data_IF_391544806442
#
_entry.id   IF_391544806442
#
_cell.length_a   1.000
_cell.length_b   1.000
_cell.length_c   1.000
_cell.angle_alpha   90.00
_cell.angle_beta   90.00
_cell.angle_gamma   90.00
#
_symmetry.space_group_name_H-M   'P 1'
#
loop_
_entity.id
_entity.type
_entity.pdbx_description
1 polymer ?
#
# COMPACT_ATOMS: atom_id res chain seq x y z
N UNK A 1 -22.82 31.23 2.93
CA UNK A 1 -22.23 29.92 3.55
C UNK A 1 -21.13 29.51 3.26
N UNK A 2 -19.63 29.96 3.15
CA UNK A 2 -18.54 29.62 2.57
C UNK A 2 -18.26 27.62 2.73
N UNK A 3 -17.74 27.74 1.77
CA UNK A 3 -17.45 25.66 1.48
C UNK A 3 -15.87 25.69 2.89
N UNK A 4 -16.20 24.64 3.64
CA UNK A 4 -14.63 24.54 5.20
C UNK A 4 -13.95 24.76 3.99
N UNK A 5 -12.26 25.09 4.73
CA UNK A 5 -11.19 25.15 4.50
C UNK A 5 -10.41 23.50 4.81
N UNK A 6 -10.80 23.20 5.77
CA UNK A 6 -9.57 22.40 6.85
C UNK A 6 -9.68 20.79 6.52
N UNK A 7 -10.37 20.82 4.94
CA UNK A 7 -10.60 19.39 4.67
C UNK A 7 -9.27 18.56 4.41
N UNK A 8 -8.77 17.38 4.26
CA UNK A 8 -7.61 16.88 3.90
C UNK A 8 -7.47 16.44 2.07
N UNK A 9 -6.34 16.51 2.09
CA UNK A 9 -5.87 16.59 0.35
C UNK A 9 -6.14 15.14 -0.11
N UNK A 10 -6.05 15.04 -1.32
CA UNK A 10 -6.35 13.48 -1.81
C UNK A 10 -5.21 12.92 -1.87
N UNK A 11 -4.03 13.19 -1.62
CA UNK A 11 -2.77 12.14 -1.20
C UNK A 11 -3.13 12.07 0.32
N UNK A 12 -3.41 12.78 1.03
CA UNK A 12 -3.71 12.18 2.73
C UNK A 12 -4.81 11.50 3.04
N UNK A 13 -5.81 11.41 2.12
CA UNK A 13 -7.22 10.73 1.93
C UNK A 13 -6.54 9.37 1.36
N UNK A 14 -6.05 9.25 0.38
CA UNK A 14 -5.39 8.12 0.03
C UNK A 14 -4.29 7.19 0.39
N UNK A 15 -3.41 7.98 1.67
CA UNK A 15 -2.76 7.31 2.26
C UNK A 15 -3.39 6.80 3.44
N UNK A 16 -4.46 7.92 4.06
CA UNK A 16 -5.31 7.73 5.13
C UNK A 16 -5.93 6.48 5.11
N UNK A 17 -6.30 5.78 4.07
CA UNK A 17 -6.95 4.12 3.13
C UNK A 17 -5.87 3.37 3.70
N UNK A 18 -4.75 3.37 2.83
CA UNK A 18 -4.04 2.52 2.99
C UNK A 18 -3.26 2.36 4.26
N UNK A 19 -3.33 3.41 5.84
CA UNK A 19 -2.92 3.16 7.36
C UNK A 19 -4.57 2.81 7.68
N UNK A 20 -5.52 3.05 7.34
CA UNK A 20 -6.54 2.41 7.83
C UNK A 20 -6.58 0.99 7.59
N UNK A 21 -6.45 0.59 5.92
CA UNK A 21 -6.29 -0.89 5.92
C UNK A 21 -4.98 -1.82 6.16
N UNK A 22 -4.18 -1.05 6.93
CA UNK A 22 -3.02 -1.91 8.07
C UNK A 22 -3.28 -1.99 9.01
N UNK A 23 -4.73 -1.53 9.66
CA UNK A 23 -5.47 -2.19 11.04
C UNK A 23 -5.72 -3.71 11.18
N UNK A 24 -6.46 -3.23 9.36
CA UNK A 24 -6.89 -5.36 9.29
C UNK A 24 -5.84 -6.57 9.45
N UNK A 25 -4.33 -5.91 9.31
CA UNK A 25 -2.99 -7.03 9.63
C UNK A 25 -3.27 -7.76 11.02
N UNK A 26 -2.83 -8.82 11.02
CA UNK A 26 -2.93 -9.52 12.02
C UNK A 26 -1.50 -10.00 12.48
N UNK A 27 -0.12 -9.65 11.66
CA UNK A 27 0.68 -9.20 11.74
C UNK A 27 1.45 -8.66 13.25
N UNK A 28 2.02 -9.35 14.14
CA UNK A 28 2.19 -8.63 15.43
C UNK A 28 3.51 -8.04 15.39
N UNK A 29 4.35 -7.67 14.05
CA UNK A 29 5.36 -7.07 14.12
C UNK A 29 5.26 -6.02 13.05
N UNK A 30 4.68 -6.15 12.00
CA UNK A 30 4.59 -4.79 10.82
C UNK A 30 3.38 -4.91 10.00
N UNK A 31 2.39 -4.08 10.29
CA UNK A 31 0.72 -3.51 10.19
C UNK A 31 1.52 -2.82 8.91
N UNK A 32 1.27 -3.08 7.73
CA UNK A 32 0.80 -2.49 6.14
C UNK A 32 -0.27 -2.53 5.56
N UNK A 33 -0.85 -1.56 4.89
CA UNK A 33 -1.48 -1.30 3.75
C UNK A 33 -1.35 -0.51 2.66
N UNK A 34 -2.12 -0.94 1.53
CA UNK A 34 -2.02 -0.45 0.57
C UNK A 34 -3.46 -0.01 -0.13
N UNK A 35 -3.25 1.21 -0.85
CA UNK A 35 -4.50 1.57 -1.24
C UNK A 35 -4.52 1.74 -3.29
N UNK A 36 -4.53 1.59 -3.91
CA UNK A 36 -4.61 1.53 -5.55
C UNK A 36 -5.55 2.36 -5.72
N UNK A 37 -5.14 3.88 -6.56
CA UNK A 37 -6.07 4.19 -7.13
C UNK A 37 -5.96 4.65 -8.56
N UNK A 38 -6.98 5.28 -9.13
CA UNK A 38 -7.06 5.66 -10.87
C UNK A 38 -5.84 6.73 -11.17
N UNK A 39 -4.90 6.44 -12.06
CA UNK A 39 -4.11 7.72 -12.49
C UNK A 39 -4.76 8.81 -13.36
N UNK A 40 -3.94 9.80 -13.61
CA UNK A 40 -4.51 10.83 -14.72
C UNK A 40 -4.06 9.99 -15.72
N UNK A 41 -4.66 9.50 -16.17
CA UNK A 41 -4.74 8.65 -17.87
C UNK A 41 -5.54 9.40 -18.39
N UNK A 42 -4.81 9.78 -19.59
CA UNK A 42 -6.42 11.17 -20.18
C UNK A 42 -7.43 9.69 -20.93
N UNK A 43 -7.41 9.04 -20.77
CA UNK A 43 -9.10 8.04 -20.80
C UNK A 43 -9.80 8.26 -19.38
N UNK A 44 -9.06 8.46 -18.33
CA UNK A 44 -10.02 8.31 -16.85
C UNK A 44 -10.68 9.87 -16.87
N UNK A 45 -12.12 9.69 -16.47
CA UNK A 45 -13.05 10.35 -16.46
C UNK A 45 -13.15 10.99 -14.33
N UNK A 46 -12.35 9.89 -13.82
CA UNK A 46 -12.28 10.14 -12.31
C UNK A 46 -11.10 9.69 -11.89
N UNK A 47 -9.76 10.63 -11.75
CA UNK A 47 -8.26 10.32 -11.60
C UNK A 47 -8.67 9.50 -9.65
N UNK A 48 -9.41 10.23 -9.26
CA UNK A 48 -9.81 9.75 -7.97
C UNK A 48 -10.19 8.84 -7.28
N UNK A 49 -10.57 7.74 -8.12
CA UNK A 49 -11.24 6.71 -7.92
C UNK A 49 -10.38 5.42 -7.07
N UNK A 50 -10.82 5.21 -6.02
CA UNK A 50 -10.23 3.87 -5.83
C UNK A 50 -10.33 2.23 -6.22
N UNK A 51 -9.33 1.91 -6.58
CA UNK A 51 -9.32 0.59 -7.69
C UNK A 51 -9.26 -0.43 -6.51
N UNK A 52 -8.40 -0.45 -5.82
CA UNK A 52 -8.38 -1.92 -4.63
C UNK A 52 -7.60 -1.25 -3.56
N UNK A 53 -7.89 -2.01 -2.70
CA UNK A 53 -6.75 -1.96 -0.88
C UNK A 53 -6.47 -3.14 -0.66
N UNK A 54 -5.53 -3.52 -0.32
CA UNK A 54 -4.93 -4.41 0.19
C UNK A 54 -3.98 -4.18 1.67
N UNK A 55 -3.87 -5.23 2.37
CA UNK A 55 -2.82 -5.23 3.60
C UNK A 55 -2.20 -6.97 3.99
N UNK A 56 -1.11 -6.96 4.67
CA UNK A 56 -0.43 -8.16 4.79
C UNK A 56 -0.60 -9.01 5.67
N UNK A 57 -0.80 -10.23 5.06
CA UNK A 57 -1.70 -11.54 6.04
C UNK A 57 -1.26 -12.95 5.05
N UNK A 58 -1.31 -13.59 5.56
CA UNK A 58 -1.52 -15.16 5.06
C UNK A 58 -2.22 -15.02 3.62
N UNK A 59 -2.54 -16.22 3.04
CA UNK A 59 -3.31 -16.23 1.86
C UNK A 59 -4.24 -16.89 2.42
N UNK A 60 -5.75 -16.27 1.46
CA UNK A 60 -6.81 -16.80 1.76
C UNK A 60 -7.09 -18.58 2.03
N UNK A 61 -7.79 -19.05 3.21
CA UNK A 61 -7.71 -20.47 3.70
C UNK A 61 -6.66 -21.23 4.34
N UNK A 62 -5.30 -19.86 4.78
CA UNK A 62 -4.53 -20.49 5.43
C UNK A 62 -4.82 -19.59 7.02
N UNK A 63 -4.88 -20.48 8.43
CA UNK A 63 -5.53 -19.71 9.38
C UNK A 63 -3.82 -19.21 9.79
N UNK A 64 -4.85 -17.96 10.38
CA UNK A 64 -3.61 -17.44 11.43
C UNK A 64 -3.42 -17.67 12.60
N UNK A 65 -3.68 -18.51 13.15
CA UNK A 65 -3.45 -19.58 14.36
C UNK A 65 -2.47 -20.82 14.19
N UNK A 66 -2.56 -21.24 12.37
CA UNK A 66 -1.54 -22.36 12.48
C UNK A 66 -0.89 -21.79 11.76
N UNK A 67 -0.14 -21.22 11.29
CA UNK A 67 0.60 -20.65 10.46
C UNK A 67 1.64 -19.26 11.56
N UNK A 68 3.27 -19.44 11.43
CA UNK A 68 3.82 -18.41 12.16
C UNK A 68 4.17 -17.60 11.91
N UNK A 69 3.69 -16.76 12.73
CA UNK A 69 4.19 -15.03 13.00
C UNK A 69 5.57 -14.74 13.56
N UNK A 70 6.48 -15.37 13.77
CA UNK A 70 8.11 -15.48 13.81
C UNK A 70 9.14 -14.45 12.96
N UNK A 71 9.42 -14.13 13.16
CA UNK A 71 10.74 -13.14 12.44
C UNK A 71 11.95 -13.90 12.35
N UNK A 72 11.92 -14.67 13.37
CA UNK A 72 13.45 -15.20 13.71
C UNK A 72 13.18 -17.24 13.88
N UNK A 73 14.27 -17.92 13.24
CA UNK A 73 13.97 -19.02 13.56
C UNK A 73 14.30 -19.79 12.23
N UNK A 74 14.18 -21.13 11.87
CA UNK A 74 14.49 -21.69 10.39
C UNK A 74 13.22 -21.50 9.08
N UNK A 75 13.57 -21.58 7.81
CA UNK A 75 12.74 -20.45 6.82
C UNK A 75 10.84 -20.94 7.20
N UNK A 76 11.18 -22.32 7.49
CA UNK A 76 9.17 -22.63 7.64
C UNK A 76 8.72 -22.04 8.94
N UNK A 77 9.37 -21.95 9.76
CA UNK A 77 9.15 -21.40 11.18
C UNK A 77 8.69 -19.90 11.58
N UNK A 78 8.88 -19.17 10.21
CA UNK A 78 9.12 -17.79 10.50
C UNK A 78 7.50 -17.93 9.47
N UNK A 79 7.30 -16.24 9.58
CA UNK A 79 5.86 -15.54 8.19
C UNK A 79 6.54 -15.69 6.97
N UNK A 80 7.89 -15.43 6.36
CA UNK A 80 8.02 -15.42 5.76
C UNK A 80 7.89 -15.63 4.32
N UNK A 81 8.11 -16.53 4.52
CA UNK A 81 7.10 -17.58 3.00
C UNK A 81 5.94 -17.64 2.81
N UNK A 82 4.76 -17.45 4.07
CA UNK A 82 3.46 -17.22 3.98
C UNK A 82 2.69 -16.33 3.69
N UNK A 83 3.51 -14.74 4.23
CA UNK A 83 2.91 -13.52 4.09
C UNK A 83 3.10 -13.29 2.94
N UNK A 84 1.27 -12.52 2.54
CA UNK A 84 1.37 -11.93 0.97
C UNK A 84 1.13 -10.28 1.59
N UNK A 85 2.42 -9.69 0.92
CA UNK A 85 2.60 -8.28 1.19
C UNK A 85 1.25 -7.39 0.78
N UNK A 86 0.73 -6.37 1.52
CA UNK A 86 -0.14 -5.38 1.13
C UNK A 86 0.10 -5.10 -0.21
N UNK A 87 0.72 -5.03 -1.07
CA UNK A 87 1.12 -4.21 -2.15
C UNK A 87 0.17 -5.61 -3.29
N UNK A 88 0.90 -6.35 -2.98
CA UNK A 88 0.51 -7.62 -3.97
C UNK A 88 -1.01 -7.95 -3.42
N UNK A 89 -1.49 -7.97 -2.15
CA UNK A 89 -2.83 -8.11 -1.78
C UNK A 89 -3.90 -7.59 -2.45
N UNK A 90 -3.20 -5.62 -2.76
CA UNK A 90 -4.22 -4.81 -3.35
C UNK A 90 -4.32 -5.14 -4.85
N UNK A 91 -3.35 -5.76 -5.37
CA UNK A 91 -3.04 -5.67 -6.87
C UNK A 91 -4.16 -7.09 -7.02
N UNK A 92 -3.76 -8.17 -6.63
CA UNK A 92 -4.66 -9.53 -6.62
C UNK A 92 -5.93 -8.93 -6.17
N UNK A 93 -6.73 -7.82 -5.41
CA UNK A 93 -8.00 -7.64 -5.23
C UNK A 93 -8.91 -6.85 -6.18
N UNK A 94 -7.96 -6.24 -7.14
CA UNK A 94 -8.59 -5.91 -8.39
C UNK A 94 -9.36 -6.24 -9.13
N UNK A 95 -9.52 -7.89 -8.83
CA UNK A 95 -9.97 -8.65 -9.50
C UNK A 95 -10.49 -8.52 -11.05
N UNK A 96 -9.63 -8.10 -11.58
CA UNK A 96 -10.03 -7.53 -13.12
C UNK A 96 -10.16 -6.00 -13.67
N UNK A 97 -10.14 -5.65 -12.96
CA UNK A 97 -10.21 -4.06 -12.73
C UNK A 97 -8.39 -3.56 -13.53
N UNK A 98 -8.45 -3.17 -14.83
CA UNK A 98 -7.30 -2.39 -15.63
C UNK A 98 -6.41 -1.88 -13.96
N UNK A 99 -5.00 -1.49 -13.92
CA UNK A 99 -4.54 -1.28 -13.27
C UNK A 99 -3.23 -0.08 -13.97
N UNK A 100 -3.67 -0.67 -14.95
CA UNK A 100 -2.35 -0.05 -16.18
C UNK A 100 -2.57 2.01 -16.15
N UNK A 101 -1.51 2.57 -15.52
CA UNK A 101 -1.56 3.78 -15.59
C UNK A 101 -1.82 4.39 -14.39
N UNK A 102 -2.38 3.29 -13.51
CA UNK A 102 -2.94 3.65 -11.91
C UNK A 102 -1.55 3.87 -10.51
N UNK A 103 -1.90 4.50 -9.71
CA UNK A 103 -1.07 4.92 -8.15
C UNK A 103 -1.18 4.11 -7.62
N UNK A 104 -0.73 3.52 -6.80
CA UNK A 104 0.15 2.85 -5.44
C UNK A 104 0.38 3.66 -4.27
N UNK A 105 -0.72 4.06 -3.27
CA UNK A 105 -0.16 4.79 -2.05
C UNK A 105 0.10 3.22 -1.07
N UNK A 106 1.49 3.05 -0.33
CA UNK A 106 1.86 2.11 0.37
C UNK A 106 3.06 3.14 1.68
N UNK A 107 2.17 3.07 3.04
CA UNK A 107 3.19 3.60 4.13
C UNK A 107 4.66 2.48 4.01
N UNK A 108 5.29 2.08 3.67
CA UNK A 108 6.79 1.52 3.90
C UNK A 108 6.91 1.29 2.26
N UNK A 109 7.98 1.53 1.65
CA UNK A 109 8.54 1.88 0.13
C UNK A 109 8.86 0.04 -0.22
N UNK A 110 8.25 -0.79 -0.97
CA UNK A 110 7.87 -1.70 -1.70
C UNK A 110 9.22 -2.26 -1.62
N UNK A 111 9.30 -3.39 -1.32
CA UNK A 111 10.11 -4.72 -1.24
C UNK A 111 10.63 -5.17 -2.76
N UNK A 112 11.46 -5.88 -3.45
CA UNK A 112 11.49 -6.32 -5.01
C UNK A 112 10.99 -7.55 -4.99
N UNK A 113 9.92 -8.09 -4.57
CA UNK A 113 9.06 -8.98 -4.97
C UNK A 113 8.06 -8.12 -5.26
N UNK A 114 7.23 -7.10 -4.19
CA UNK A 114 6.24 -6.29 -4.83
C UNK A 114 6.59 -5.37 -6.00
N UNK A 115 7.82 -4.97 -5.95
CA UNK A 115 8.12 -4.04 -6.76
C UNK A 115 8.13 -4.50 -8.21
N UNK A 116 8.59 -5.85 -8.72
CA UNK A 116 8.10 -6.68 -9.66
C UNK A 116 6.34 -6.81 -10.04
N UNK A 117 5.58 -7.15 -8.96
CA UNK A 117 4.34 -7.06 -8.97
C UNK A 117 3.90 -5.88 -9.72
N UNK A 118 4.42 -4.85 -8.89
CA UNK A 118 3.65 -3.66 -8.97
C UNK A 118 3.66 -2.85 -10.16
N UNK A 119 4.97 -3.01 -11.49
CA UNK A 119 5.65 -2.60 -12.47
C UNK A 119 4.58 -3.66 -13.30
N UNK A 120 4.59 -5.11 -13.45
CA UNK A 120 3.85 -5.75 -14.33
C UNK A 120 2.44 -5.73 -14.05
N UNK A 121 1.94 -5.32 -12.97
CA UNK A 121 0.35 -4.69 -13.33
C UNK A 121 0.17 -3.44 -13.69
N UNK A 122 0.98 -2.99 -14.41
CA UNK A 122 0.96 -1.76 -15.05
C UNK A 122 1.18 -0.38 -13.99
N UNK A 123 0.96 -0.26 -12.86
CA UNK A 123 1.09 1.02 -11.80
C UNK A 123 2.37 1.54 -12.48
N UNK A 124 2.25 3.05 -12.38
CA UNK A 124 3.09 4.28 -13.11
C UNK A 124 3.83 5.15 -11.78
N UNK A 125 2.92 5.03 -10.54
CA UNK A 125 4.10 6.26 -9.60
C UNK A 125 2.87 4.93 -8.03
N UNK A 126 4.31 5.10 -7.36
CA UNK A 126 4.13 4.71 -5.95
C UNK A 126 4.78 5.86 -5.29
N UNK A 127 3.54 5.96 -4.03
CA UNK A 127 3.47 6.92 -3.29
C UNK A 127 3.80 6.09 -1.85
N UNK A 128 4.85 7.04 -1.18
CA UNK A 128 5.24 6.13 -0.02
C UNK A 128 5.64 7.12 1.01
N UNK A 129 5.66 6.82 2.44
CA UNK A 129 5.89 7.77 3.48
C UNK A 129 7.20 7.55 4.07
N UNK A 130 7.47 6.05 4.22
CA UNK A 130 8.94 5.89 4.89
C UNK A 130 9.97 5.11 3.81
N UNK A 131 10.93 5.24 4.20
CA UNK A 131 12.02 5.02 3.10
C UNK A 131 13.24 3.95 4.23
N UNK A 132 12.55 3.37 5.07
CA UNK A 132 13.68 3.30 6.55
C UNK A 132 14.14 1.69 6.39
N UNK A 133 14.04 1.25 5.22
CA UNK A 133 14.89 0.02 4.64
C UNK A 133 15.86 0.11 3.74
N UNK A 134 15.79 1.82 3.26
CA UNK A 134 16.83 2.04 2.03
C UNK A 134 18.16 1.68 1.12
N UNK A 135 18.83 1.29 2.53
CA UNK A 135 19.87 0.31 2.27
C UNK A 135 19.86 -1.27 2.46
N UNK A 136 18.80 -1.45 2.41
CA UNK A 136 18.63 -3.44 2.23
C UNK A 136 18.99 -3.45 0.75
N UNK A 137 19.66 -4.42 0.02
CA UNK A 137 19.51 -5.31 -1.11
C UNK A 137 18.36 -5.31 -1.77
N UNK A 138 17.18 -5.63 -0.90
CA UNK A 138 15.39 -5.60 -1.54
C UNK A 138 15.34 -4.12 -2.10
N UNK A 139 15.36 -3.11 -1.10
CA UNK A 139 14.96 -1.73 -1.72
C UNK A 139 16.25 -1.09 -2.64
N UNK A 140 17.22 -1.43 -2.39
CA UNK A 140 18.04 -1.19 -3.74
C UNK A 140 17.87 -1.91 -5.01
N UNK A 141 17.20 -3.14 -4.84
CA UNK A 141 16.92 -3.87 -6.08
C UNK A 141 15.77 -3.22 -6.62
N UNK A 142 14.45 -3.00 -6.19
CA UNK A 142 13.27 -2.32 -6.22
C UNK A 142 13.57 -0.80 -6.87
N UNK A 143 14.75 -0.04 -6.63
CA UNK A 143 14.82 1.08 -6.71
C UNK A 143 15.10 1.54 -8.25
N UNK A 144 16.17 0.41 -8.46
CA UNK A 144 16.74 0.32 -9.86
C UNK A 144 15.63 -0.37 -10.95
N UNK A 145 15.06 -1.26 -10.80
CA UNK A 145 13.31 -1.79 -11.48
C UNK A 145 12.44 -0.58 -11.39
N UNK A 146 12.02 0.10 -10.93
CA UNK A 146 11.42 1.09 -10.94
C UNK A 146 12.04 2.38 -11.86
N UNK A 147 12.96 2.83 -11.69
CA UNK A 147 13.46 3.43 -12.14
C UNK A 147 14.02 2.99 -13.62
N UNK A 148 14.92 2.14 -13.82
CA UNK A 148 14.21 1.23 -14.97
C UNK A 148 13.21 0.92 -16.02
N UNK A 149 11.96 0.88 -15.24
CA UNK A 149 10.49 0.93 -16.25
C UNK A 149 9.63 1.88 -15.49
N UNK A 150 10.66 2.92 -15.65
CA UNK A 150 9.68 4.54 -15.96
C UNK A 150 8.85 4.40 -14.74
N UNK A 151 8.74 4.07 -13.60
CA UNK A 151 7.57 4.27 -12.66
C UNK A 151 7.92 5.00 -11.47
N UNK A 152 7.15 6.15 -11.59
CA UNK A 152 7.29 7.25 -10.88
C UNK A 152 7.27 7.09 -9.26
N UNK A 153 8.46 7.37 -8.64
CA UNK A 153 8.48 7.29 -6.94
C UNK A 153 8.50 8.71 -6.36
N UNK A 154 7.30 8.69 -5.22
CA UNK A 154 6.93 9.95 -4.94
C UNK A 154 7.06 9.86 -3.24
N UNK A 155 7.56 10.34 -2.46
CA UNK A 155 7.98 9.90 -0.93
C UNK A 155 7.26 11.32 -0.59
N UNK A 156 6.23 10.64 0.09
CA UNK A 156 4.68 11.91 0.65
C UNK A 156 5.32 12.23 1.97
N UNK A 157 5.28 13.45 2.03
CA UNK A 157 5.08 14.42 3.13
C UNK A 157 4.11 15.11 3.54
N UNK A 158 3.31 14.15 4.69
CA UNK A 158 2.06 14.87 4.93
C UNK A 158 2.31 16.71 5.97
N UNK A 159 1.26 17.16 5.74
CA UNK A 159 0.74 17.75 6.13
C UNK A 159 0.22 17.96 7.52
N UNK A 160 -0.50 17.17 7.83
CA UNK A 160 -0.75 16.47 9.36
C UNK A 160 -0.49 15.37 9.60
N UNK A 161 -0.10 15.45 10.87
CA UNK A 161 0.75 14.20 11.17
C UNK A 161 -0.21 13.00 12.00
N UNK A 162 -1.30 13.32 12.05
CA UNK A 162 -2.74 12.24 12.44
C UNK A 162 -4.03 12.65 11.54
N UNK A 163 -5.09 11.83 10.90
CA UNK A 163 -6.46 11.91 10.85
C UNK A 163 -6.99 10.62 11.93
N UNK A 164 -7.59 11.97 12.90
CA UNK A 164 -8.36 10.79 14.10
C UNK A 164 -10.19 10.42 13.04
N UNK A 165 -10.66 9.49 13.35
CA UNK A 165 -11.60 8.48 12.67
C UNK A 165 -12.53 8.58 14.17
N UNK A 166 -13.67 9.56 14.23
CA UNK A 166 -14.62 8.51 15.11
C UNK A 166 -15.83 8.31 14.71
N UNK A 167 -16.59 7.28 15.45
CA UNK A 167 -17.38 6.65 14.77
C UNK A 167 -18.99 7.56 15.68
N UNK A 168 -18.77 8.22 16.32
CA UNK A 168 -19.51 9.25 17.12
C UNK A 168 -20.14 9.76 16.48
N UNK A 169 -21.54 9.63 15.80
CA UNK A 169 -21.99 10.45 14.93
C UNK A 169 -22.37 11.97 15.52
N UNK A 170 -22.11 12.07 16.43
CA UNK A 170 -22.62 13.37 16.95
C UNK A 170 -21.42 14.71 17.07
N UNK A 171 -20.61 14.08 16.37
CA UNK A 171 -18.73 14.91 16.38
C UNK A 171 -18.75 14.78 14.57
N UNK A 172 -19.86 14.25 13.89
CA UNK A 172 -19.51 14.19 12.58
C UNK A 172 -20.10 15.51 12.09
#
# INVERSE_FOLDING_TARGET
MNKRKDYISWDEYFMGIAVLASKRSKDPSTQVGACIVEGNCSTSSNPNTILSIGYNGFPTGCSDDEFPWSREGDMLDTKYPFVVHAELNAILNARGKSLIGSKIYVALFPCHECCKAIIQSGIKEVVYLSDKYAETDSVKASKKMFNSAGVKLTQLVLSKKEIVLSFDVNNI
#
